data_IF_684032489804
#
_entry.id   IF_684032489804
#
_cell.length_a   1.000
_cell.length_b   1.000
_cell.length_c   1.000
_cell.angle_alpha   90.00
_cell.angle_beta   90.00
_cell.angle_gamma   90.00
#
_symmetry.space_group_name_H-M   'P 1'
#
loop_
_entity.id
_entity.type
_entity.pdbx_description
1 polymer ?
#
# COMPACT_ATOMS: atom_id res chain seq x y z
N UNK A 1 4.97 -4.70 -15.93
CA UNK A 1 4.91 -4.75 -14.85
C UNK A 1 6.24 -4.62 -14.21
N UNK A 2 5.78 -3.86 -12.82
CA UNK A 2 7.34 -3.61 -12.31
C UNK A 2 7.76 -4.51 -10.49
N UNK A 3 7.35 -5.61 -10.74
CA UNK A 3 7.23 -6.40 -9.51
C UNK A 3 7.42 -7.68 -9.74
N UNK A 4 7.96 -8.70 -8.72
CA UNK A 4 7.80 -10.27 -8.97
C UNK A 4 8.28 -10.96 -8.15
N UNK A 5 8.20 -12.24 -8.21
CA UNK A 5 8.66 -12.87 -7.02
C UNK A 5 9.51 -14.71 -7.99
N UNK A 6 10.23 -14.86 -7.92
CA UNK A 6 11.26 -16.53 -8.86
C UNK A 6 12.00 -16.73 -8.22
N UNK A 7 13.02 -17.61 -8.89
CA UNK A 7 14.09 -18.15 -8.63
C UNK A 7 15.49 -17.34 -9.36
N UNK A 8 16.24 -17.62 -9.08
CA UNK A 8 17.53 -17.17 -9.36
C UNK A 8 18.13 -17.95 -10.76
N UNK A 9 18.05 -18.01 -12.24
CA UNK A 9 18.72 -18.89 -12.67
C UNK A 9 20.11 -18.21 -13.05
N UNK A 10 20.69 -17.27 -13.34
CA UNK A 10 21.63 -17.12 -13.71
C UNK A 10 22.48 -15.64 -13.19
N UNK A 11 23.30 -15.64 -13.23
CA UNK A 11 24.31 -14.31 -12.41
C UNK A 11 25.10 -13.45 -13.48
N UNK A 12 25.24 -12.45 -13.28
CA UNK A 12 26.39 -11.29 -14.05
C UNK A 12 27.76 -11.41 -13.75
N UNK A 13 28.55 -11.67 -14.12
CA UNK A 13 30.15 -11.43 -13.55
C UNK A 13 30.31 -9.81 -12.57
N UNK A 14 30.73 -10.52 -11.25
CA UNK A 14 30.70 -9.87 -10.08
C UNK A 14 29.38 -9.54 -8.94
N UNK A 15 28.47 -10.45 -9.70
CA UNK A 15 27.56 -10.33 -8.49
C UNK A 15 27.52 -11.42 -7.47
N UNK A 16 27.80 -10.96 -6.05
CA UNK A 16 27.77 -11.63 -4.87
C UNK A 16 26.58 -11.67 -4.23
N UNK A 17 25.49 -10.66 -4.16
CA UNK A 17 24.38 -10.56 -3.20
C UNK A 17 23.64 -11.75 -3.71
N UNK A 18 23.28 -12.47 -4.31
CA UNK A 18 22.50 -13.71 -4.80
C UNK A 18 22.92 -14.83 -5.69
N UNK A 19 23.03 -16.12 -5.40
CA UNK A 19 23.27 -17.19 -6.07
C UNK A 19 22.55 -17.69 -7.10
N UNK A 20 22.76 -18.65 -7.78
CA UNK A 20 21.54 -19.37 -8.59
C UNK A 20 21.01 -20.37 -7.91
N UNK A 21 19.66 -20.60 -8.04
CA UNK A 21 18.41 -21.43 -7.29
C UNK A 21 18.32 -20.50 -5.87
N UNK A 22 18.78 -19.26 -5.42
CA UNK A 22 17.95 -18.82 -4.68
C UNK A 22 16.75 -18.24 -4.93
N UNK A 23 15.67 -18.05 -3.67
CA UNK A 23 14.14 -17.85 -4.20
C UNK A 23 14.17 -16.14 -3.71
N UNK A 24 13.91 -15.46 -4.78
CA UNK A 24 13.81 -14.01 -4.77
C UNK A 24 12.41 -13.74 -4.81
N UNK A 25 12.19 -11.97 -4.09
CA UNK A 25 11.42 -11.19 -4.98
C UNK A 25 11.84 -9.73 -4.71
N UNK A 26 11.06 -8.33 -5.62
CA UNK A 26 11.03 -7.74 -6.37
C UNK A 26 10.46 -6.73 -6.40
N UNK A 27 10.48 -5.34 -6.85
CA UNK A 27 10.48 -4.68 -7.26
C UNK A 27 11.01 -3.29 -7.79
N UNK A 28 10.04 -2.45 -8.24
CA UNK A 28 10.79 -1.00 -9.31
C UNK A 28 11.85 -1.34 -10.49
N UNK A 29 11.51 -2.47 -10.43
CA UNK A 29 12.65 -3.29 -11.68
C UNK A 29 11.15 -3.43 -13.14
N UNK A 30 11.64 -2.93 -14.04
CA UNK A 30 10.51 -2.73 -14.99
C UNK A 30 10.72 -4.46 -15.83
N UNK A 31 10.05 -4.81 -16.65
CA UNK A 31 9.46 -6.06 -17.83
C UNK A 31 9.35 -7.34 -17.08
N UNK A 32 8.21 -7.10 -15.73
CA UNK A 32 8.44 -8.48 -14.76
C UNK A 32 7.00 -9.51 -14.96
N UNK A 33 6.45 -8.95 -16.86
CA UNK A 33 5.53 -9.70 -17.21
C UNK A 33 6.25 -10.80 -18.47
N UNK A 34 7.25 -11.46 -17.71
CA UNK A 34 8.08 -12.18 -18.42
C UNK A 34 8.05 -13.85 -17.39
N UNK A 35 8.73 -14.74 -17.97
CA UNK A 35 9.14 -15.72 -18.02
C UNK A 35 10.30 -15.89 -17.46
N UNK A 36 11.19 -14.75 -17.81
CA UNK A 36 12.53 -14.11 -16.96
C UNK A 36 12.61 -13.01 -17.39
N UNK A 37 13.69 -12.68 -16.31
CA UNK A 37 13.62 -11.49 -16.15
C UNK A 37 15.06 -10.73 -16.14
N UNK A 38 15.97 -9.83 -16.43
CA UNK A 38 16.91 -9.31 -16.22
C UNK A 38 16.53 -7.93 -15.06
N UNK A 39 17.44 -8.14 -13.85
CA UNK A 39 17.11 -7.76 -12.63
C UNK A 39 18.81 -7.14 -12.27
N UNK A 40 18.54 -5.82 -11.46
CA UNK A 40 19.89 -5.24 -11.20
C UNK A 40 19.84 -6.32 -9.40
N UNK A 41 20.92 -7.06 -9.54
CA UNK A 41 21.11 -7.60 -7.86
C UNK A 41 20.55 -7.06 -6.77
N UNK A 42 20.88 -5.68 -6.47
CA UNK A 42 20.92 -5.04 -5.56
C UNK A 42 19.62 -4.79 -5.06
N UNK A 43 18.40 -4.97 -6.01
CA UNK A 43 17.07 -5.07 -6.06
C UNK A 43 16.23 -6.35 -5.31
N UNK A 44 17.29 -7.40 -5.52
CA UNK A 44 16.97 -8.65 -5.01
C UNK A 44 16.46 -9.00 -3.57
N UNK A 45 15.63 -9.25 -2.98
CA UNK A 45 15.42 -9.38 -1.54
C UNK A 45 15.12 -11.06 -1.45
N UNK A 46 16.02 -11.97 -1.20
CA UNK A 46 15.43 -13.61 -0.59
C UNK A 46 14.23 -13.47 0.01
N UNK A 47 13.45 -14.37 -0.45
CA UNK A 47 12.58 -15.03 0.35
C UNK A 47 12.50 -15.83 2.13
N UNK A 48 11.89 -15.50 2.93
CA UNK A 48 12.31 -15.97 3.88
C UNK A 48 11.50 -17.60 3.80
N UNK A 49 11.98 -18.55 4.36
CA UNK A 49 11.23 -19.71 4.69
C UNK A 49 9.59 -19.48 4.79
N UNK A 50 9.03 -19.76 4.47
CA UNK A 50 7.52 -19.66 4.53
C UNK A 50 6.80 -18.99 3.90
N UNK A 51 7.18 -17.59 3.46
CA UNK A 51 6.91 -16.98 1.77
C UNK A 51 6.97 -17.67 1.10
N UNK A 52 5.83 -18.26 -0.14
CA UNK A 52 5.74 -18.45 -1.23
C UNK A 52 6.25 -17.33 -2.81
N UNK A 53 6.47 -17.80 -3.82
CA UNK A 53 6.50 -16.96 -4.82
C UNK A 53 5.26 -15.85 -4.69
N UNK A 54 3.92 -16.30 -5.16
CA UNK A 54 2.32 -15.70 -5.19
C UNK A 54 2.27 -14.78 -3.96
N UNK A 55 3.05 -15.19 -2.31
CA UNK A 55 3.02 -14.19 -1.42
C UNK A 55 4.19 -13.39 -1.64
N UNK A 56 5.56 -13.34 -2.05
CA UNK A 56 6.80 -12.65 -2.13
C UNK A 56 6.34 -11.54 -3.50
N UNK A 57 5.58 -11.92 -4.72
CA UNK A 57 5.27 -11.59 -5.38
C UNK A 57 4.10 -10.20 -4.91
N UNK A 58 2.77 -10.85 -4.47
CA UNK A 58 1.90 -9.83 -4.04
C UNK A 58 2.52 -8.71 -2.76
N UNK A 59 3.60 -8.86 -1.81
CA UNK A 59 3.72 -7.95 -1.13
C UNK A 59 4.71 -7.29 -1.13
N UNK A 60 5.82 -7.41 -1.96
CA UNK A 60 6.89 -6.59 -2.20
C UNK A 60 6.46 -5.25 -2.27
N UNK A 61 5.53 -4.80 -3.28
CA UNK A 61 5.65 -3.50 -3.84
C UNK A 61 4.86 -3.10 -3.05
N UNK A 62 3.19 -3.41 -2.51
CA UNK A 62 2.24 -3.03 -1.81
C UNK A 62 2.67 -3.12 -0.79
N UNK A 63 3.72 -3.65 0.24
CA UNK A 63 4.40 -3.98 1.21
C UNK A 63 4.79 -2.71 1.89
N UNK A 64 6.40 -2.95 0.80
CA UNK A 64 7.32 -1.87 1.34
C UNK A 64 6.65 -0.42 1.63
N UNK A 65 5.14 -0.09 0.40
CA UNK A 65 4.64 1.04 0.29
C UNK A 65 3.86 1.68 1.20
N UNK A 66 2.74 0.54 2.12
CA UNK A 66 2.41 0.44 3.23
C UNK A 66 3.44 0.74 4.73
N UNK A 67 4.38 0.06 4.64
CA UNK A 67 5.80 0.31 5.37
C UNK A 67 6.24 1.40 5.30
N UNK A 68 6.72 2.02 4.47
CA UNK A 68 7.16 3.55 4.27
C UNK A 68 6.25 4.94 4.39
N UNK A 69 5.01 4.42 4.21
CA UNK A 69 4.06 4.86 5.03
C UNK A 69 3.52 5.52 6.13
N UNK A 70 3.36 4.57 6.35
CA UNK A 70 2.68 4.57 8.18
C UNK A 70 4.41 4.01 9.15
N UNK A 71 5.15 4.13 8.43
CA UNK A 71 6.83 4.30 9.67
C UNK A 71 7.57 5.43 9.27
N UNK A 72 7.27 6.00 8.56
CA UNK A 72 8.38 6.65 7.78
C UNK A 72 7.87 8.33 7.39
N UNK A 73 6.88 8.23 6.60
CA UNK A 73 5.84 9.25 5.56
C UNK A 73 5.24 10.00 7.10
N UNK A 74 4.29 9.36 7.56
CA UNK A 74 3.86 9.50 9.00
C UNK A 74 3.87 8.64 9.34
N UNK A 75 5.04 8.51 10.93
CA UNK A 75 5.03 7.73 11.88
C UNK A 75 4.14 7.82 13.13
N UNK A 76 3.06 6.66 12.34
CA UNK A 76 2.02 6.26 13.58
C UNK A 76 1.65 6.25 15.05
N UNK A 77 1.34 6.84 15.52
CA UNK A 77 2.09 7.03 17.21
C UNK A 77 0.46 6.07 17.57
N UNK A 78 0.79 5.34 19.00
CA UNK A 78 -0.40 4.53 19.46
C UNK A 78 -1.45 5.63 19.72
N UNK A 79 -2.60 5.43 19.76
CA UNK A 79 -3.87 5.93 19.32
C UNK A 79 -4.19 7.46 18.83
N UNK A 80 -2.97 7.44 17.66
CA UNK A 80 -3.27 8.46 16.54
C UNK A 80 -4.55 7.90 15.62
N UNK A 81 -5.90 8.68 15.16
CA UNK A 81 -6.81 8.41 14.58
C UNK A 81 -6.24 8.70 13.34
N UNK A 82 -6.62 7.76 12.09
CA UNK A 82 -6.54 8.00 10.74
C UNK A 82 -7.32 7.87 9.96
N UNK A 83 -7.05 8.24 8.84
CA UNK A 83 -7.85 7.76 7.25
C UNK A 83 -7.32 6.59 6.27
N UNK A 84 -7.71 5.84 6.09
CA UNK A 84 -7.51 5.15 5.06
C UNK A 84 -8.39 4.72 3.93
N UNK A 85 -8.11 5.36 2.51
CA UNK A 85 -8.96 5.25 1.74
C UNK A 85 -8.67 4.23 0.40
N UNK A 86 -10.18 3.45 0.12
CA UNK A 86 -9.84 2.19 -0.71
C UNK A 86 -9.51 1.22 0.53
N UNK A 87 -9.92 0.96 1.50
CA UNK A 87 -9.68 0.14 2.73
C UNK A 87 -10.11 -1.67 2.49
N UNK A 88 -10.36 -1.73 1.31
CA UNK A 88 -10.01 -3.63 0.84
C UNK A 88 -9.46 -3.60 -0.07
N UNK A 89 -8.98 -2.52 -0.57
CA UNK A 89 -7.99 -2.82 -2.01
C UNK A 89 -6.75 -3.24 -1.24
N UNK A 90 -5.38 -4.18 -2.49
CA UNK A 90 -4.66 -4.39 -1.60
C UNK A 90 -3.51 -3.30 -0.67
N UNK A 91 -3.40 -2.24 -0.89
CA UNK A 91 -2.66 -1.16 -0.31
C UNK A 91 -3.79 -1.05 0.99
N UNK A 92 -5.16 -0.59 0.97
CA UNK A 92 -5.77 -0.73 1.97
C UNK A 92 -5.83 -1.65 3.06
N UNK A 93 -5.85 -2.97 2.67
CA UNK A 93 -5.60 -3.79 3.70
C UNK A 93 -4.48 -3.82 4.58
N UNK A 94 -3.20 -3.48 3.87
CA UNK A 94 -2.05 -3.53 4.45
C UNK A 94 -1.56 -3.08 5.23
N UNK A 95 -2.18 -1.20 4.81
CA UNK A 95 -1.96 -0.11 5.61
C UNK A 95 -2.94 -0.04 7.05
N UNK A 96 -4.15 -0.58 6.87
CA UNK A 96 -4.94 -0.90 8.15
C UNK A 96 -4.18 -1.90 8.83
N UNK A 97 -4.06 -3.08 8.36
CA UNK A 97 -3.31 -4.19 9.59
C UNK A 97 -2.13 -3.48 10.23
N UNK A 98 -0.97 -2.41 9.27
CA UNK A 98 0.33 -2.23 9.74
C UNK A 98 0.15 -1.15 10.59
N UNK A 99 -0.92 -0.23 10.78
CA UNK A 99 -1.34 1.03 11.64
C UNK A 99 -2.04 0.26 13.05
N UNK A 100 -2.84 -1.20 12.75
CA UNK A 100 -3.64 -1.97 14.08
C UNK A 100 -2.02 -1.62 14.60
N UNK A 101 -0.92 -2.67 14.64
CA UNK A 101 0.31 -3.01 14.55
C UNK A 101 0.71 -1.85 15.59
N UNK A 102 0.62 -0.72 15.12
CA UNK A 102 1.53 0.47 15.60
C UNK A 102 0.44 0.78 16.76
N UNK A 103 -0.88 0.41 16.97
CA UNK A 103 -1.71 0.89 17.61
C UNK A 103 -2.46 2.06 17.48
N UNK A 104 -2.93 2.38 16.43
CA UNK A 104 -3.52 3.39 15.85
C UNK A 104 -5.09 3.13 15.64
N UNK A 105 -5.76 3.60 15.28
CA UNK A 105 -7.52 3.89 15.12
C UNK A 105 -7.59 4.03 13.59
N UNK A 106 -8.35 3.47 12.88
CA UNK A 106 -8.54 3.26 11.52
C UNK A 106 -10.08 3.90 11.39
N UNK A 107 -10.33 4.74 10.55
CA UNK A 107 -11.47 5.06 9.78
C UNK A 107 -11.01 4.77 8.40
N UNK A 108 -12.04 3.72 7.66
CA UNK A 108 -11.68 2.91 6.80
C UNK A 108 -12.98 3.21 5.63
N UNK A 109 -12.51 3.85 4.22
CA UNK A 109 -13.38 4.10 3.33
C UNK A 109 -13.01 3.20 2.12
N UNK A 110 -14.75 2.57 2.09
CA UNK A 110 -15.19 1.86 1.18
C UNK A 110 -16.79 1.77 0.22
N UNK A 111 -16.87 0.95 -0.89
CA UNK A 111 -17.85 1.28 -1.73
C UNK A 111 -18.76 0.37 -1.49
N UNK A 112 -18.68 -0.60 -0.49
CA UNK A 112 -19.84 -1.74 -0.76
C UNK A 112 -20.21 -2.35 0.89
N UNK A 113 -21.06 -3.23 0.81
CA UNK A 113 -21.26 -3.79 2.13
C UNK A 113 -19.86 -5.09 2.33
N UNK A 114 -19.58 -5.71 0.98
CA UNK A 114 -19.02 -7.26 1.02
C UNK A 114 -17.32 -6.66 1.49
N UNK A 115 -17.17 -4.90 0.92
CA UNK A 115 -15.36 -4.32 1.01
C UNK A 115 -15.56 -4.25 2.57
N UNK A 116 -16.77 -3.54 2.92
CA UNK A 116 -16.59 -3.44 4.42
C UNK A 116 -15.83 -4.65 5.61
N UNK A 117 -16.59 -5.63 5.29
CA UNK A 117 -16.22 -6.90 6.08
C UNK A 117 -14.98 -7.06 5.80
N UNK A 118 -14.53 -7.05 4.59
CA UNK A 118 -13.09 -7.20 4.55
C UNK A 118 -12.26 -6.15 5.14
N UNK A 119 -12.26 -4.57 5.15
CA UNK A 119 -12.06 -3.88 5.60
C UNK A 119 -11.75 -3.89 7.16
N UNK A 120 -12.66 -4.47 8.18
CA UNK A 120 -13.06 -4.54 9.72
C UNK A 120 -12.12 -6.07 9.49
N UNK A 121 -11.75 -7.19 8.63
CA UNK A 121 -11.32 -8.29 9.17
C UNK A 121 -9.52 -7.81 8.81
N UNK A 122 -9.69 -6.97 8.76
CA UNK A 122 -8.04 -6.28 8.35
C UNK A 122 -8.06 -4.97 9.21
N UNK A 123 -8.82 -5.42 10.54
CA UNK A 123 -8.88 -4.33 12.08
C UNK A 123 -9.53 -3.10 11.53
N UNK A 124 -9.84 -2.76 10.83
CA UNK A 124 -10.23 -1.52 10.86
C UNK A 124 -11.52 -0.70 11.77
N UNK A 125 -11.29 -0.08 12.92
CA UNK A 125 -12.06 0.26 13.92
C UNK A 125 -13.40 0.90 13.36
N UNK A 126 -13.51 1.94 12.15
CA UNK A 126 -14.76 2.16 12.13
C UNK A 126 -14.72 2.12 10.51
N UNK A 127 -15.80 1.64 9.98
CA UNK A 127 -15.72 1.27 8.11
C UNK A 127 -16.82 2.59 7.77
N UNK A 128 -16.76 3.24 6.91
CA UNK A 128 -16.99 4.40 5.92
C UNK A 128 -18.01 4.03 4.41
N UNK A 129 -19.10 3.65 4.34
CA UNK A 129 -19.51 3.41 3.16
C UNK A 129 -20.05 4.81 2.25
N UNK A 130 -18.55 5.53 1.77
CA UNK A 130 -18.51 6.83 1.33
C UNK A 130 -19.70 6.61 -0.37
N UNK A 131 -20.12 5.63 -0.47
CA UNK A 131 -21.35 5.83 -1.32
C UNK A 131 -22.44 5.90 -0.67
N UNK A 132 -22.93 6.09 0.68
CA UNK A 132 -24.17 6.57 1.20
C UNK A 132 -23.99 7.39 2.17
N UNK A 133 -22.82 7.51 2.78
CA UNK A 133 -22.54 8.61 3.50
C UNK A 133 -21.33 9.50 2.95
N UNK A 134 -21.07 10.87 4.12
CA UNK A 134 -20.20 11.33 3.89
C UNK A 134 -19.05 11.50 4.95
N UNK A 135 -17.84 10.89 4.47
CA UNK A 135 -16.77 10.53 5.35
C UNK A 135 -16.25 11.67 6.52
N UNK A 136 -16.28 12.89 5.71
CA UNK A 136 -15.80 13.97 6.23
C UNK A 136 -16.33 14.02 7.71
N UNK A 137 -17.74 14.38 7.31
CA UNK A 137 -18.47 14.65 8.35
C UNK A 137 -18.99 13.32 9.63
N UNK A 138 -18.43 11.76 9.09
CA UNK A 138 -18.57 10.84 9.91
C UNK A 138 -17.22 11.05 10.67
N UNK A 139 -16.08 11.36 10.22
CA UNK A 139 -14.58 11.41 11.04
C UNK A 139 -15.26 12.91 12.40
N UNK A 140 -15.29 13.67 11.51
CA UNK A 140 -15.48 14.79 12.11
C UNK A 140 -16.93 14.78 13.45
N UNK A 141 -17.63 13.94 13.54
CA UNK A 141 -18.46 14.01 14.79
C UNK A 141 -17.79 12.43 15.65
N UNK A 142 -17.48 11.61 14.69
CA UNK A 142 -16.22 10.74 15.95
C UNK A 142 -15.23 11.22 16.35
N UNK A 143 -14.73 12.01 15.96
CA UNK A 143 -13.18 12.95 16.50
C UNK A 143 -13.96 13.97 17.50
N UNK A 144 -15.03 14.47 17.73
CA UNK A 144 -15.60 15.59 17.98
C UNK A 144 -15.08 16.84 17.95
N UNK A 145 -15.25 16.97 16.28
CA UNK A 145 -14.49 18.27 15.80
C UNK A 145 -13.19 17.89 15.75
N UNK A 146 -12.20 17.47 16.72
CA UNK A 146 -10.85 17.29 16.61
C UNK A 146 -9.83 16.71 14.72
N UNK A 147 -10.26 15.72 14.36
CA UNK A 147 -10.28 15.58 13.09
C UNK A 147 -9.07 14.59 12.88
N UNK A 148 -8.70 13.94 12.10
CA UNK A 148 -7.62 13.10 12.35
C UNK A 148 -6.34 13.31 12.23
N UNK A 149 -5.20 12.70 12.20
CA UNK A 149 -4.22 12.93 12.53
C UNK A 149 -3.00 12.60 11.24
N UNK A 150 -3.78 11.84 10.16
CA UNK A 150 -3.08 11.78 8.89
C UNK A 150 -4.18 10.96 8.28
N UNK A 151 -4.35 11.19 6.70
CA UNK A 151 -5.13 10.57 5.70
C UNK A 151 -3.96 9.65 4.78
N UNK A 152 -4.21 8.83 4.45
CA UNK A 152 -3.21 8.11 3.62
C UNK A 152 -4.50 7.75 2.44
N UNK A 153 -4.47 8.62 1.08
CA UNK A 153 -5.23 8.97 0.28
C UNK A 153 -4.20 8.46 -1.09
N UNK A 154 -4.72 6.94 -1.56
CA UNK A 154 -4.42 6.49 -3.27
C UNK A 154 -5.36 6.80 -3.95
N UNK A 155 -6.81 7.52 -3.57
CA UNK A 155 -7.47 7.94 -4.73
C UNK A 155 -7.81 9.09 -5.58
N UNK A 156 -7.39 10.08 -4.80
CA UNK A 156 -7.03 11.56 -5.30
C UNK A 156 -7.69 12.58 -5.55
N UNK A 157 -8.28 12.32 -6.91
CA UNK A 157 -9.15 13.82 -7.15
C UNK A 157 -10.83 13.83 -6.57
N UNK A 158 -11.17 12.70 -6.24
CA UNK A 158 -12.80 12.39 -5.69
C UNK A 158 -12.72 12.45 -3.99
N UNK A 159 -11.54 12.41 -3.69
CA UNK A 159 -11.46 12.75 -1.99
C UNK A 159 -10.57 13.62 -1.40
N UNK A 160 -9.87 14.23 -2.13
CA UNK A 160 -8.70 15.19 -1.55
C UNK A 160 -9.00 16.02 -0.82
N UNK A 161 -10.63 17.03 -1.47
CA UNK A 161 -10.82 17.95 -0.54
C UNK A 161 -11.38 17.63 0.31
N UNK A 162 -12.21 16.66 0.88
CA UNK A 162 -12.69 15.90 1.53
C UNK A 162 -11.93 15.56 2.89
N UNK A 163 -10.69 14.99 2.11
CA UNK A 163 -9.61 14.57 3.35
C UNK A 163 -8.90 15.40 3.76
N UNK A 164 -8.60 16.70 3.20
CA UNK A 164 -8.48 17.75 3.87
C UNK A 164 -8.83 18.25 4.74
N UNK A 165 -10.26 18.80 4.87
CA UNK A 165 -11.38 19.49 5.53
C UNK A 165 -11.31 17.77 7.02
N UNK A 166 -10.67 16.47 6.46
CA UNK A 166 -11.25 15.69 7.76
C UNK A 166 -9.80 15.54 8.94
N UNK A 167 -8.53 16.36 8.33
CA UNK A 167 -7.32 16.66 9.55
C UNK A 167 -7.78 17.63 10.47
N UNK A 168 -7.28 17.00 11.45
CA UNK A 168 -7.20 17.88 12.26
C UNK A 168 -5.78 18.79 12.79
N UNK A 169 -5.53 20.04 13.51
CA UNK A 169 -4.61 20.48 14.01
C UNK A 169 -3.42 19.69 13.84
N UNK A 170 -2.54 20.73 12.84
CA UNK A 170 -0.98 19.32 12.36
C UNK A 170 -1.05 18.25 11.71
N UNK A 171 -2.12 18.08 11.04
CA UNK A 171 -2.43 16.53 10.43
C UNK A 171 -1.89 16.48 9.19
N UNK A 172 -2.13 16.19 8.60
CA UNK A 172 -0.92 15.13 7.58
C UNK A 172 -1.62 14.35 6.53
N UNK A 173 -1.80 15.23 5.62
CA UNK A 173 -2.64 14.33 3.92
C UNK A 173 -1.00 13.62 3.41
N UNK A 174 -1.42 12.17 3.21
CA UNK A 174 -0.41 11.26 2.32
C UNK A 174 -1.09 10.79 1.73
N UNK A 175 -0.93 11.96 0.22
CA UNK A 175 -1.01 11.87 -1.07
C UNK A 175 -0.56 10.63 -1.91
N UNK A 176 -0.71 9.29 -1.53
CA UNK A 176 0.47 8.29 -2.60
C UNK A 176 -0.13 7.61 -3.69
N UNK A 177 -1.53 7.77 -4.36
CA UNK A 177 -2.02 7.60 -5.27
C UNK A 177 -2.48 8.39 -5.83
N UNK A 178 -3.19 8.53 -7.38
CA UNK A 178 -4.22 9.23 -7.86
C UNK A 178 -5.28 8.28 -8.35
N UNK A 179 -5.85 7.03 -8.25
CA UNK A 179 -6.69 5.83 -8.96
C UNK A 179 -8.18 6.56 -9.52
N UNK A 180 -8.18 7.68 -8.73
CA UNK A 180 -9.82 8.81 -9.62
C UNK A 180 -9.11 9.47 -10.43
N UNK A 181 -7.80 10.20 -10.47
CA UNK A 181 -7.27 10.94 -11.41
C UNK A 181 -6.71 12.12 -10.39
N UNK A 182 -5.31 12.81 -10.84
CA UNK A 182 -4.74 13.56 -9.95
C UNK A 182 -5.58 15.07 -9.33
N UNK A 183 -6.03 15.15 -8.10
CA UNK A 183 -5.92 16.50 -7.28
C UNK A 183 -6.03 17.90 -8.32
N UNK A 184 -7.04 18.45 -8.66
CA UNK A 184 -6.92 19.84 -8.85
C UNK A 184 -5.52 20.62 -8.27
N UNK A 185 -5.03 21.55 -9.31
CA UNK A 185 -4.05 22.67 -8.63
C UNK A 185 -4.39 23.19 -7.24
N UNK A 186 -3.88 22.94 -6.34
CA UNK A 186 -4.15 23.92 -4.71
C UNK A 186 -3.16 24.99 -4.59
N UNK A 187 -3.69 26.07 -3.67
CA UNK A 187 -2.64 26.93 -3.36
C UNK A 187 -2.49 26.38 -2.04
N UNK A 188 -1.02 26.75 -1.93
CA UNK A 188 -0.54 26.33 -0.66
C UNK A 188 -1.08 26.97 0.48
N UNK A 189 -1.82 27.93 0.76
CA UNK A 189 -2.98 28.54 1.79
C UNK A 189 -3.80 27.37 1.84
N UNK A 190 -4.19 26.52 1.64
CA UNK A 190 -5.34 25.43 2.19
C UNK A 190 -4.75 24.55 3.42
N UNK A 191 -3.42 24.81 3.45
CA UNK A 191 -2.82 24.25 4.63
C UNK A 191 -2.86 24.84 5.78
N UNK A 192 -2.76 26.13 5.76
CA UNK A 192 -3.02 27.08 6.91
C UNK A 192 -3.98 26.60 7.94
N UNK A 193 -5.25 26.39 7.50
CA UNK A 193 -6.21 25.77 8.00
C UNK A 193 -6.23 25.42 9.72
N UNK A 194 -4.91 24.65 9.57
CA UNK A 194 -5.24 23.73 11.10
C UNK A 194 -3.51 23.35 11.23
N UNK A 195 -2.27 24.18 10.08
CA UNK A 195 -0.82 24.24 10.09
C UNK A 195 -0.43 22.55 9.66
N UNK A 196 -1.52 22.19 8.29
CA UNK A 196 -1.64 20.85 7.59
C UNK A 196 -0.04 20.90 7.02
N UNK A 197 0.29 19.41 6.93
CA UNK A 197 1.38 18.83 6.34
C UNK A 197 1.05 17.66 5.09
N UNK A 198 1.78 18.40 4.33
CA UNK A 198 1.43 17.13 2.94
C UNK A 198 2.15 16.91 2.37
N UNK A 199 2.38 15.52 1.86
CA UNK A 199 3.50 14.63 1.17
C UNK A 199 3.04 13.95 -0.19
N UNK A 200 3.42 14.11 -1.40
CA UNK A 200 3.08 13.07 -2.45
C UNK A 200 4.13 12.09 -2.24
N UNK A 201 4.32 10.91 -1.68
CA UNK A 201 5.32 10.22 -1.27
C UNK A 201 5.45 9.03 -2.51
N UNK A 202 6.70 8.53 -2.76
CA UNK A 202 7.53 7.38 -3.90
C UNK A 202 7.95 6.81 -3.22
N UNK A 203 7.96 5.42 -3.25
CA UNK A 203 8.34 3.96 -2.99
C UNK A 203 10.12 4.63 -3.09
N UNK A 204 10.11 5.07 -4.24
CA UNK A 204 12.13 5.08 -4.65
C UNK A 204 12.49 6.18 -4.13
N UNK A 205 12.18 7.13 -3.02
CA UNK A 205 12.47 7.78 -2.43
C UNK A 205 13.09 7.46 -0.79
N UNK A 206 12.38 6.11 -0.63
CA UNK A 206 12.66 5.49 0.56
C UNK A 206 13.03 4.29 0.46
N UNK A 207 13.96 3.77 -0.97
CA UNK A 207 14.32 2.83 -0.78
C UNK A 207 15.49 3.10 -1.91
N UNK A 208 16.35 4.07 -1.48
CA UNK A 208 17.73 4.85 -2.41
C UNK A 208 18.63 4.14 -2.04
N UNK A 209 18.76 3.09 -1.27
CA UNK A 209 20.14 1.97 -1.01
C UNK A 209 19.50 1.03 -0.51
N UNK A 210 20.47 0.03 -0.54
CA UNK A 210 20.16 -1.46 -0.35
C UNK A 210 19.81 -1.38 1.19
N UNK A 211 20.35 -0.86 2.23
CA UNK A 211 19.96 -0.63 3.76
C UNK A 211 18.37 -0.62 3.88
N UNK A 212 18.14 0.66 3.13
CA UNK A 212 16.76 0.99 3.49
C UNK A 212 15.74 -0.12 2.61
N UNK A 213 16.31 -0.65 1.66
CA UNK A 213 15.31 -2.08 0.86
C UNK A 213 15.43 -2.90 1.85
N UNK A 214 16.69 -3.63 2.34
CA UNK A 214 16.69 -5.09 3.30
C UNK A 214 15.70 -4.25 4.14
N UNK A 215 15.55 -3.37 5.20
CA UNK A 215 14.97 -2.80 6.43
C UNK A 215 13.51 -3.16 6.03
N UNK A 216 13.31 -2.84 4.63
CA UNK A 216 11.68 -2.61 5.21
C UNK A 216 11.02 -3.94 4.29
N UNK A 217 12.00 -4.43 3.11
CA UNK A 217 11.52 -6.01 2.58
C UNK A 217 11.41 -6.54 3.58
N UNK A 218 12.56 -7.13 4.30
CA UNK A 218 12.95 -7.69 5.93
C UNK A 218 11.80 -8.19 6.88
N UNK A 219 10.87 -6.40 7.06
CA UNK A 219 9.86 -6.03 8.09
C UNK A 219 8.59 -6.76 7.50
N UNK A 220 8.65 -6.53 6.13
CA UNK A 220 7.19 -6.85 5.50
C UNK A 220 7.15 -8.54 5.53
N UNK A 221 8.16 -8.92 4.77
CA UNK A 221 8.66 -10.56 4.15
C UNK A 221 8.64 -11.18 6.11
N UNK A 222 8.66 -10.76 6.98
CA UNK A 222 8.74 -11.54 8.30
C UNK A 222 7.62 -11.52 8.69
N UNK A 223 6.93 -10.43 8.66
CA UNK A 223 5.47 -10.34 9.21
C UNK A 223 4.29 -11.33 8.87
N UNK A 224 4.52 -11.35 7.22
CA UNK A 224 4.37 -12.52 6.54
C UNK A 224 4.45 -13.80 6.65
N UNK A 225 5.61 -13.96 6.99
CA UNK A 225 6.05 -15.44 7.92
C UNK A 225 5.64 -15.87 8.99
N UNK A 226 5.42 -15.04 9.67
CA UNK A 226 4.98 -14.96 10.98
C UNK A 226 3.82 -15.24 10.78
N UNK A 227 2.83 -14.48 10.20
CA UNK A 227 1.07 -14.95 9.76
C UNK A 227 0.45 -13.56 10.79
N UNK A 228 1.47 -12.53 10.73
CA UNK A 228 1.41 -11.39 11.52
C UNK A 228 0.49 -10.29 10.34
N UNK A 229 1.34 -10.38 9.26
CA UNK A 229 0.49 -9.60 8.27
C UNK A 229 0.02 -10.80 7.27
N UNK A 230 -1.32 -10.36 6.72
CA UNK A 230 -2.18 -11.40 6.12
C UNK A 230 -2.10 -10.38 4.45
N UNK A 231 -1.95 -11.44 3.85
CA UNK A 231 -2.19 -11.19 2.23
C UNK A 231 -3.82 -11.49 1.44
N UNK A 232 -4.09 -10.95 0.13
CA UNK A 232 -5.45 -11.31 0.29
C UNK A 232 -4.80 -11.46 -1.50
N UNK A 233 -4.63 -12.40 -1.95
CA UNK A 233 -4.66 -12.38 -3.61
C UNK A 233 -5.84 -12.91 -3.75
N UNK A 234 -7.00 -11.62 -4.60
CA UNK A 234 -8.20 -12.11 -5.08
C UNK A 234 -8.16 -13.15 -6.36
N UNK A 235 -7.36 -13.02 -7.39
CA UNK A 235 -7.18 -13.34 -8.95
C UNK A 235 -5.68 -13.85 -9.12
N UNK A 236 -5.88 -14.96 -9.80
CA UNK A 236 -4.67 -15.50 -10.72
C UNK A 236 -4.92 -15.25 -11.89
N UNK A 237 -4.10 -15.07 -13.20
CA UNK A 237 -4.56 -14.93 -14.38
C UNK A 237 -2.91 -15.72 -15.51
N UNK A 238 -3.10 -16.28 -16.27
CA UNK A 238 -2.41 -16.84 -16.95
C UNK A 238 -1.52 -15.62 -17.45
N UNK A 239 -0.38 -15.34 -17.89
CA UNK A 239 0.47 -14.10 -18.47
C UNK A 239 0.09 -13.90 -20.11
N UNK A 240 -0.43 -14.69 -20.81
CA UNK A 240 -1.13 -14.18 -21.96
C UNK A 240 -2.97 -13.68 -21.57
N UNK A 241 -2.98 -13.46 -20.52
CA UNK A 241 -4.78 -12.99 -20.36
C UNK A 241 -4.20 -11.64 -19.40
N UNK A 242 -2.84 -10.90 -19.30
CA UNK A 242 -2.63 -10.01 -18.40
C UNK A 242 -3.32 -8.49 -19.04
N UNK A 243 -4.10 -8.64 -20.44
CA UNK A 243 -4.81 -7.62 -20.49
C UNK A 243 -6.52 -7.76 -19.82
N UNK A 244 -6.78 -8.80 -19.41
CA UNK A 244 -8.00 -9.05 -18.49
C UNK A 244 -7.42 -8.67 -17.89
N UNK A 245 -6.17 -9.02 -17.14
CA UNK A 245 -6.24 -8.47 -15.62
C UNK A 245 -6.32 -7.40 -15.19
N UNK A 246 -5.45 -6.49 -16.33
CA UNK A 246 -5.73 -5.00 -16.46
C UNK A 246 -7.42 -4.50 -16.51
N UNK A 247 -8.26 -5.07 -16.97
CA UNK A 247 -9.69 -4.24 -17.50
C UNK A 247 -9.82 -4.99 -15.94
N UNK A 248 -10.00 -5.54 -15.15
CA UNK A 248 -10.68 -5.90 -13.74
C UNK A 248 -9.84 -5.19 -12.88
N UNK A 249 -9.02 -5.17 -12.72
CA UNK A 249 -7.91 -3.97 -12.28
C UNK A 249 -8.78 -2.33 -11.81
N UNK A 250 -8.75 -2.07 -13.66
CA UNK A 250 -9.16 -0.74 -13.61
C UNK A 250 -10.66 -0.48 -13.41
N UNK A 251 -11.53 -1.75 -12.97
CA UNK A 251 -13.02 -1.63 -13.26
C UNK A 251 -13.00 -1.40 -12.01
N UNK A 252 -11.99 -1.24 -10.70
CA UNK A 252 -12.20 -0.93 -9.28
C UNK A 252 -13.68 -1.95 -8.75
N UNK A 253 -13.27 -3.21 -9.16
CA UNK A 253 -14.25 -4.38 -8.47
C UNK A 253 -13.27 -5.39 -7.91
N UNK A 254 -12.19 -5.30 -8.25
CA UNK A 254 -11.02 -6.29 -7.39
C UNK A 254 -10.92 -5.64 -6.03
N UNK A 255 -10.84 -6.72 -4.97
CA UNK A 255 -10.15 -6.36 -3.86
C UNK A 255 -9.01 -7.25 -3.66
N UNK A 256 -7.75 -6.51 -2.84
CA UNK A 256 -6.32 -7.20 -2.48
C UNK A 256 -5.78 -7.09 -4.20
N UNK A 257 -4.52 -8.60 -4.35
CA UNK A 257 -3.99 -8.69 -5.72
C UNK A 257 -4.14 -9.41 -6.15
N UNK A 258 -3.96 -8.91 -7.84
CA UNK A 258 -4.09 -9.69 -9.09
C UNK A 258 -2.62 -10.26 -9.29
N UNK A 259 -2.63 -11.46 -9.56
CA UNK A 259 -1.10 -11.98 -9.73
C UNK A 259 -1.32 -13.12 -11.59
N UNK A 260 0.00 -12.31 -11.70
CA UNK A 260 -0.09 -12.97 -13.50
C UNK A 260 1.13 -14.40 -13.02
N UNK A 261 0.63 -15.17 -13.97
CA UNK A 261 1.41 -16.37 -13.70
C UNK A 261 2.26 -16.87 -15.13
N UNK A 262 3.55 -16.87 -15.50
CA UNK A 262 3.82 -17.22 -16.58
C UNK A 262 3.37 -18.40 -17.37
#
# INVERSE_FOLDING_TARGET
GVEAAGVVRDIGAGVDEVKIGDEVTYCTAPGTYAELAVVPAWRLMKRPAGVDAKSGAAAILQGMTAHYLCYSTYPVQKGDRVIVHAGAGGMGLLLTQMIKKLGGYVFSTVSTDAKAELSKSAGADHVILYTKEDFAEIVKKATNGEGVKAVYDGVGKSTFNQSIDSLGRRGHMVLYGAASGAPDPISPGILSAGSLSMTRPGLGDYTVNRAELEQRAEDVLGWISSGELKLRISDEFALSDASEAHRQLESRSTTGKLLLIP
#
